data_IF_719854393700
#
_entry.id   IF_719854393700
#
_cell.length_a   1.000
_cell.length_b   1.000
_cell.length_c   1.000
_cell.angle_alpha   90.00
_cell.angle_beta   90.00
_cell.angle_gamma   90.00
#
_symmetry.space_group_name_H-M   'P 1'
#
loop_
_entity.id
_entity.type
_entity.pdbx_description
1 polymer ?
#
# COMPACT_ATOMS: atom_id res chain seq x y z
N UNK A 1 14.81 14.59 -9.19
CA UNK A 1 14.12 15.00 -7.75
C UNK A 1 12.68 15.09 -7.98
N UNK A 2 12.16 15.21 -6.71
CA UNK A 2 10.93 14.98 -6.78
C UNK A 2 10.29 16.31 -5.77
N UNK A 3 9.05 16.52 -6.37
CA UNK A 3 8.52 17.63 -6.28
C UNK A 3 7.74 17.61 -4.15
N UNK A 4 7.54 18.79 -3.83
CA UNK A 4 7.27 18.31 -2.18
C UNK A 4 5.75 17.88 -2.27
N UNK A 5 4.97 17.82 -3.02
CA UNK A 5 3.46 17.30 -3.01
C UNK A 5 3.98 15.59 -3.51
N UNK A 6 4.98 15.26 -4.24
CA UNK A 6 5.42 13.75 -4.75
C UNK A 6 5.96 13.40 -2.95
N UNK A 7 6.71 13.74 -2.57
CA UNK A 7 7.72 13.66 -0.93
C UNK A 7 6.60 13.23 -0.12
N UNK A 8 5.50 14.28 0.09
CA UNK A 8 4.56 13.99 0.92
C UNK A 8 3.95 12.73 0.45
N UNK A 9 3.35 12.16 -0.25
CA UNK A 9 2.97 11.00 -0.42
C UNK A 9 3.73 9.88 -0.34
N UNK A 10 5.20 10.18 -0.67
CA UNK A 10 6.30 9.15 -0.58
C UNK A 10 5.86 8.86 1.27
N UNK A 11 5.80 10.08 2.20
CA UNK A 11 5.88 9.90 3.47
C UNK A 11 4.94 9.18 4.08
N UNK A 12 3.67 9.05 3.23
CA UNK A 12 1.90 9.15 3.61
C UNK A 12 2.42 7.16 3.53
N UNK A 13 3.00 6.75 2.17
CA UNK A 13 2.94 5.19 2.04
C UNK A 13 3.96 4.71 2.81
N UNK A 14 4.86 5.07 3.24
CA UNK A 14 5.99 4.94 4.76
C UNK A 14 5.14 4.19 5.54
N UNK A 15 4.77 5.94 6.01
CA UNK A 15 3.85 5.74 7.05
C UNK A 15 3.25 4.42 7.58
N UNK A 16 1.93 4.62 6.51
CA UNK A 16 0.68 3.71 6.35
C UNK A 16 1.12 2.36 6.37
N UNK A 17 2.57 2.10 5.37
CA UNK A 17 3.17 0.83 5.39
C UNK A 17 3.24 0.45 6.68
N UNK A 18 3.98 1.49 7.51
CA UNK A 18 4.76 0.43 9.30
C UNK A 18 3.07 0.68 9.86
N UNK A 19 1.99 1.43 10.02
CA UNK A 19 0.97 1.28 10.50
C UNK A 19 0.01 -0.25 9.94
N UNK A 20 0.19 -0.89 8.67
CA UNK A 20 0.08 -1.90 8.38
C UNK A 20 0.63 -2.90 8.83
N UNK A 21 1.87 -2.92 8.95
CA UNK A 21 2.53 -3.98 9.58
C UNK A 21 2.32 -4.15 10.89
N UNK A 22 2.18 -3.22 11.70
CA UNK A 22 2.20 -3.53 13.58
C UNK A 22 0.44 -3.38 13.64
N UNK A 23 -0.27 -3.57 12.68
CA UNK A 23 -1.67 -3.89 13.09
C UNK A 23 -1.77 -5.23 12.65
N UNK A 24 -0.71 -5.52 11.19
CA UNK A 24 -0.89 -7.24 11.07
C UNK A 24 -0.28 -8.35 12.42
N UNK A 25 0.86 -7.90 12.89
CA UNK A 25 1.87 -8.33 13.57
C UNK A 25 2.03 -9.60 12.95
N UNK A 26 1.99 -10.67 13.94
CA UNK A 26 2.25 -12.03 13.51
C UNK A 26 0.88 -12.69 13.03
N UNK A 27 0.16 -12.15 12.67
CA UNK A 27 -1.40 -12.93 12.30
C UNK A 27 -1.31 -13.27 10.80
N UNK A 28 -1.56 -14.89 11.01
CA UNK A 28 -1.09 -15.76 9.53
C UNK A 28 -2.91 -15.46 9.13
N UNK A 29 -3.06 -15.66 7.39
CA UNK A 29 -4.65 -15.43 6.79
C UNK A 29 -5.68 -16.10 7.43
N UNK A 30 -5.89 -17.23 8.39
CA UNK A 30 -6.46 -17.25 9.54
C UNK A 30 -7.34 -16.39 10.15
N UNK A 31 -5.87 -16.43 11.12
CA UNK A 31 -6.35 -15.03 12.03
C UNK A 31 -6.82 -13.83 11.55
N UNK A 32 -6.25 -12.81 10.42
CA UNK A 32 -6.99 -12.12 9.78
C UNK A 32 -8.22 -12.14 9.05
N UNK A 33 -8.83 -13.31 8.87
CA UNK A 33 -9.62 -13.22 8.28
C UNK A 33 -10.68 -13.84 10.06
N UNK A 34 -10.43 -13.61 10.94
CA UNK A 34 -11.34 -13.74 11.98
C UNK A 34 -11.32 -12.38 13.04
N UNK A 35 -10.31 -11.89 12.49
CA UNK A 35 -10.20 -10.12 12.91
C UNK A 35 -10.88 -8.74 11.91
N UNK A 36 -12.50 -8.97 12.22
CA UNK A 36 -12.74 -7.80 11.58
C UNK A 36 -12.30 -6.68 11.88
N UNK A 37 -12.12 -6.30 13.34
CA UNK A 37 -11.87 -4.98 13.15
C UNK A 37 -9.80 -4.31 12.84
N UNK A 38 -8.83 -5.42 12.78
CA UNK A 38 -7.92 -5.46 11.81
C UNK A 38 -7.95 -5.18 10.13
N UNK A 39 -8.87 -6.15 10.17
CA UNK A 39 -9.13 -6.30 8.61
C UNK A 39 -9.25 -5.18 8.03
N UNK A 40 -10.60 -4.48 8.71
CA UNK A 40 -10.98 -2.75 8.14
C UNK A 40 -10.15 -1.93 8.43
N UNK A 41 -9.21 -1.99 9.38
CA UNK A 41 -8.34 -0.77 9.16
C UNK A 41 -7.26 -1.03 8.26
N UNK A 42 -6.71 -2.37 8.22
CA UNK A 42 -5.82 -2.71 6.81
C UNK A 42 -6.30 -2.58 5.57
N UNK A 43 -7.83 -2.56 5.16
CA UNK A 43 -8.31 -2.12 4.39
C UNK A 43 -8.38 -0.30 3.76
N UNK A 44 -8.45 0.30 4.85
CA UNK A 44 -8.07 1.45 5.02
C UNK A 44 -6.94 2.20 4.81
N UNK A 45 -6.19 1.57 5.32
CA UNK A 45 -4.90 2.26 5.11
C UNK A 45 -4.11 1.52 3.91
N UNK A 46 -4.69 0.63 3.47
CA UNK A 46 -4.06 0.19 1.76
C UNK A 46 -4.93 0.60 0.58
N UNK A 47 -6.04 1.60 1.10
CA UNK A 47 -6.61 2.49 0.03
C UNK A 47 -6.04 3.87 0.08
N UNK A 48 -5.78 4.10 1.29
CA UNK A 48 -4.69 5.30 1.37
C UNK A 48 -3.45 5.40 0.36
N UNK A 49 -2.60 4.28 0.61
CA UNK A 49 -1.34 3.69 0.18
C UNK A 49 -1.98 3.60 -1.12
N UNK A 50 -2.75 3.17 -2.06
CA UNK A 50 -3.07 2.86 -3.40
C UNK A 50 -3.56 3.82 -3.98
N UNK A 51 -4.05 4.68 -3.48
CA UNK A 51 -4.60 6.62 -3.37
C UNK A 51 -3.11 7.57 -3.76
N UNK A 52 -2.12 6.86 -2.66
CA UNK A 52 -1.11 7.81 -2.82
C UNK A 52 0.13 7.89 -4.40
N UNK A 53 0.03 6.16 -4.68
CA UNK A 53 0.61 5.62 -5.77
C UNK A 53 0.08 6.13 -6.70
N UNK A 54 -1.33 6.50 -6.86
CA UNK A 54 -2.07 7.04 -8.23
C UNK A 54 -1.67 8.48 -7.97
N UNK A 55 -1.49 9.61 -7.10
CA UNK A 55 -1.31 10.49 -6.89
C UNK A 55 -0.18 11.29 -7.43
N UNK A 56 1.13 10.16 -7.15
CA UNK A 56 2.44 10.03 -7.01
C UNK A 56 2.48 10.19 -8.74
N UNK A 57 1.78 9.10 -9.39
CA UNK A 57 1.18 9.20 -11.33
C UNK A 57 2.68 8.15 -11.18
N UNK A 58 2.34 7.81 -12.80
CA UNK A 58 3.12 6.43 -13.54
C UNK A 58 4.70 7.37 -13.85
N UNK A 59 4.87 8.53 -13.70
CA UNK A 59 6.19 9.01 -14.06
C UNK A 59 7.03 9.11 -13.27
N UNK A 60 6.91 9.31 -12.15
CA UNK A 60 7.51 9.42 -10.62
C UNK A 60 7.69 8.30 -10.02
N UNK A 61 6.24 7.07 -10.94
CA UNK A 61 6.54 6.01 -9.89
C UNK A 61 7.84 4.56 -10.97
N UNK A 62 8.19 4.96 -11.75
CA UNK A 62 8.87 4.43 -12.46
C UNK A 62 10.34 4.92 -11.73
N UNK A 63 10.59 6.10 -11.15
CA UNK A 63 11.50 6.61 -11.59
C UNK A 63 12.11 5.81 -10.04
N UNK A 64 10.92 5.97 -8.77
CA UNK A 64 10.81 5.28 -7.49
C UNK A 64 11.37 3.83 -8.04
N UNK A 65 10.58 3.28 -8.02
CA UNK A 65 11.16 1.68 -8.13
C UNK A 65 10.07 1.18 -9.90
N UNK A 66 11.11 1.07 -10.84
CA UNK A 66 10.73 0.83 -11.87
C UNK A 66 10.35 -0.81 -12.05
N UNK A 67 10.67 -1.84 -10.95
CA UNK A 67 9.96 -3.18 -10.94
C UNK A 67 8.67 -3.39 -9.88
N UNK A 68 8.33 -2.53 -9.22
CA UNK A 68 7.28 -2.39 -8.52
C UNK A 68 6.21 -2.87 -9.52
N UNK A 69 4.80 -3.44 -9.01
CA UNK A 69 3.67 -3.68 -10.05
C UNK A 69 2.69 -2.78 -9.87
N UNK A 70 3.24 -1.50 -10.72
CA UNK A 70 2.40 -0.66 -9.91
C UNK A 70 0.90 -0.54 -11.03
N UNK A 71 0.76 -1.46 -11.70
CA UNK A 71 -0.55 -1.25 -12.29
C UNK A 71 -1.34 -2.39 -11.58
N UNK A 72 -0.51 -3.23 -10.85
CA UNK A 72 -1.53 -3.90 -10.43
C UNK A 72 -2.52 -3.40 -9.04
N UNK A 73 -1.38 -2.38 -8.49
CA UNK A 73 -1.23 -1.48 -7.30
C UNK A 73 -2.21 -0.55 -7.45
N UNK A 74 -2.88 -0.18 -8.15
CA UNK A 74 -3.79 0.90 -8.68
C UNK A 74 -5.13 -0.08 -9.07
N UNK A 75 -4.32 -1.27 -9.90
CA UNK A 75 -6.10 -2.11 -9.78
C UNK A 75 -6.78 -2.49 -8.79
N UNK A 76 -5.68 -2.94 -7.94
CA UNK A 76 -6.45 -3.51 -6.18
C UNK A 76 -7.07 -2.20 -6.00
N UNK A 77 -6.41 -0.64 -6.00
CA UNK A 77 -7.13 0.51 -5.51
C UNK A 77 -8.31 0.73 -5.46
N UNK A 78 -8.57 0.33 -7.06
CA UNK A 78 -9.75 0.72 -7.90
C UNK A 78 -10.78 -0.71 -6.94
N UNK A 79 -10.38 -1.85 -6.91
CA UNK A 79 -11.28 -2.57 -6.01
C UNK A 79 -11.79 -2.31 -4.77
N UNK A 80 -10.83 -1.77 -4.29
CA UNK A 80 -10.95 -1.46 -2.45
C UNK A 80 -12.13 -0.45 -3.14
N UNK A 81 -12.20 0.46 -3.81
CA UNK A 81 -12.92 1.84 -3.66
C UNK A 81 -13.87 1.29 -4.25
N UNK A 82 -14.55 0.39 -4.58
CA UNK A 82 -15.97 0.03 -5.94
C UNK A 82 -16.52 -1.64 -5.67
N UNK A 83 -15.77 -2.40 -4.90
CA UNK A 83 -16.18 -3.55 -4.30
C UNK A 83 -15.74 -3.80 -3.22
N UNK A 84 -16.16 -3.14 -2.38
CA UNK A 84 -15.59 -3.10 -0.64
C UNK A 84 -16.38 -4.26 -0.41
N UNK A 85 -17.55 -4.92 -0.80
CA UNK A 85 -18.61 -5.80 -0.32
C UNK A 85 -17.81 -6.90 -0.56
N UNK A 86 -17.46 -7.38 -1.69
CA UNK A 86 -17.11 -8.83 -2.10
C UNK A 86 -15.54 -8.86 -2.60
N UNK A 87 -14.95 -7.97 -1.15
CA UNK A 87 -13.78 -7.89 -1.16
C UNK A 87 -13.40 -9.17 -0.81
N UNK A 88 -12.20 -10.26 -1.45
CA UNK A 88 -11.33 -11.60 -1.13
C UNK A 88 -10.23 -11.26 -0.11
N UNK A 89 -10.47 -11.33 1.26
CA UNK A 89 -9.99 -11.26 2.46
C UNK A 89 -8.28 -11.50 1.93
N UNK A 90 -8.42 -12.92 1.75
CA UNK A 90 -7.17 -13.42 1.18
C UNK A 90 -5.69 -12.74 0.42
N UNK A 91 -6.45 -12.29 -0.89
CA UNK A 91 -6.34 -10.67 -1.58
C UNK A 91 -5.53 -9.88 -0.74
N UNK A 92 -6.29 -9.19 0.30
CA UNK A 92 -6.44 -8.23 1.17
C UNK A 92 -4.94 -8.23 1.55
N UNK A 93 -4.74 -9.50 2.63
CA UNK A 93 -4.20 -10.19 3.75
C UNK A 93 -2.90 -10.09 2.70
N UNK A 94 -2.44 -10.86 1.55
CA UNK A 94 -1.95 -11.10 0.72
C UNK A 94 -1.34 -9.52 -0.14
N UNK A 95 -1.91 -8.56 -0.37
CA UNK A 95 -1.32 -7.22 -0.25
C UNK A 95 -0.42 -6.66 0.08
N UNK A 96 -1.03 -6.89 1.28
CA UNK A 96 0.03 -5.99 2.64
C UNK A 96 0.72 -6.63 3.32
N UNK A 97 0.79 -8.26 3.21
CA UNK A 97 2.04 -9.10 3.19
C UNK A 97 3.23 -9.06 2.04
N UNK A 98 3.02 -8.91 1.02
CA UNK A 98 3.84 -9.22 0.23
C UNK A 98 4.22 -7.95 -0.79
N UNK A 99 2.92 -7.31 -1.06
CA UNK A 99 2.99 -5.89 -1.64
C UNK A 99 3.75 -4.56 -1.63
N UNK A 100 3.11 -4.57 -0.16
CA UNK A 100 3.30 -3.32 0.44
C UNK A 100 4.85 -3.41 0.95
N UNK A 101 5.38 -4.07 1.20
CA UNK A 101 6.72 -4.15 2.00
C UNK A 101 7.90 -3.58 0.92
N UNK A 102 7.58 -3.92 -0.46
CA UNK A 102 8.39 -3.62 -1.42
C UNK A 102 8.48 -2.35 -1.63
N UNK A 103 6.83 -1.92 -2.20
CA UNK A 103 6.32 -0.32 -2.02
C UNK A 103 7.39 0.50 -1.15
N UNK A 104 7.09 0.58 0.58
CA UNK A 104 7.56 0.86 1.40
C UNK A 104 9.52 1.31 1.06
N UNK A 105 9.61 0.44 0.82
CA UNK A 105 11.51 0.45 0.86
C UNK A 105 11.76 0.99 -0.45
N UNK A 106 10.96 1.17 -1.38
CA UNK A 106 11.09 1.98 -2.84
C UNK A 106 11.02 3.19 -2.28
N UNK A 107 9.76 3.48 -1.52
CA UNK A 107 9.30 4.99 -1.20
C UNK A 107 10.38 5.45 -0.55
N UNK A 108 11.15 4.73 0.90
CA UNK A 108 11.73 5.32 1.91
C UNK A 108 13.54 5.81 1.09
N UNK A 109 13.82 4.72 -0.28
CA UNK A 109 14.92 4.83 -0.69
C UNK A 109 14.88 6.19 -1.46
N UNK A 110 13.56 6.60 -1.89
CA UNK A 110 13.16 7.67 -2.60
C UNK A 110 13.60 8.98 -1.88
N UNK A 111 12.53 8.90 -0.47
CA UNK A 111 13.29 9.67 -0.05
C UNK A 111 14.71 10.62 1.05
N UNK A 112 15.39 9.33 1.26
CA UNK A 112 16.44 9.95 1.10
C UNK A 112 17.94 10.04 -0.21
N UNK A 113 17.10 9.91 -1.38
CA UNK A 113 17.86 10.88 -2.24
C UNK A 113 18.41 9.96 -2.76
N UNK A 114 18.33 8.18 -2.72
CA UNK A 114 18.96 7.41 -3.16
C UNK A 114 18.39 6.90 -4.46
#
# INVERSE_FOLDING_TARGET
>A
MFSERTRLRLQDIVEDAGRIATFLGDMDPAAFQDDERTMLAVERLLQRVTEAVVQIGSTDMDRIGPDLPVRTIRAFGNILRHQYRTLDVELVYRVARDHVPPLAAAAARALEGR
#
